data_IF_044326701152
#
_entry.id   IF_044326701152
#
_cell.length_a   1.000
_cell.length_b   1.000
_cell.length_c   1.000
_cell.angle_alpha   90.00
_cell.angle_beta   90.00
_cell.angle_gamma   90.00
#
_symmetry.space_group_name_H-M   'P 1'
#
loop_
_entity.id
_entity.type
_entity.pdbx_description
1 polymer ?
#
# COMPACT_ATOMS: atom_id res chain seq x y z
N UNK A 1 -17.36 -12.09 10.82
CA UNK A 1 -17.01 -11.94 9.35
C UNK A 1 -15.28 -12.22 9.25
N UNK A 2 -15.29 -12.44 7.79
CA UNK A 2 -13.87 -12.64 7.68
C UNK A 2 -13.70 -11.09 6.74
N UNK A 3 -12.11 -10.31 7.29
CA UNK A 3 -11.99 -8.97 6.50
C UNK A 3 -10.30 -9.55 6.19
N UNK A 4 -10.19 -8.48 5.23
CA UNK A 4 -8.90 -8.27 4.12
C UNK A 4 -8.41 -6.85 4.26
N UNK A 5 -7.10 -6.68 4.70
CA UNK A 5 -6.44 -5.63 4.06
C UNK A 5 -5.02 -6.38 3.54
N UNK A 6 -5.32 -5.49 1.75
CA UNK A 6 -4.28 -5.22 1.11
C UNK A 6 -3.06 -4.46 1.37
N UNK A 7 -1.92 -5.08 1.77
CA UNK A 7 -0.66 -4.29 2.18
C UNK A 7 0.17 -3.60 1.05
N UNK A 8 -0.79 -3.35 -0.03
CA UNK A 8 0.47 -2.91 -1.38
C UNK A 8 1.16 -1.86 -1.57
N UNK A 9 2.49 -1.93 -2.38
CA UNK A 9 2.95 -0.98 -2.49
C UNK A 9 3.29 -0.42 -3.46
N UNK A 10 3.67 0.36 -3.70
CA UNK A 10 4.24 1.05 -5.46
C UNK A 10 5.50 1.46 -5.20
N UNK A 11 6.24 0.94 -5.77
CA UNK A 11 7.76 1.29 -5.45
C UNK A 11 7.56 1.89 -7.62
N UNK A 12 7.94 3.56 -6.99
CA UNK A 12 8.01 4.06 -8.38
C UNK A 12 5.80 3.86 -9.39
N UNK A 13 6.37 2.91 -10.46
CA UNK A 13 5.11 2.41 -11.25
C UNK A 13 4.92 0.82 -10.98
N UNK A 14 5.92 0.38 -10.17
CA UNK A 14 5.80 -0.91 -10.01
C UNK A 14 4.80 -1.34 -8.75
N UNK A 15 4.07 -2.17 -8.99
CA UNK A 15 3.17 -2.68 -7.92
C UNK A 15 3.75 -3.63 -7.18
N UNK A 16 3.69 -3.98 -5.29
CA UNK A 16 4.13 -4.82 -4.90
C UNK A 16 2.22 -5.38 -4.49
N UNK A 17 2.22 -6.15 -4.71
CA UNK A 17 0.58 -6.75 -4.61
C UNK A 17 0.25 -8.25 -4.05
N UNK A 18 1.26 -8.51 -3.36
CA UNK A 18 1.10 -10.27 -3.05
C UNK A 18 1.01 -10.44 -1.37
N UNK A 19 0.78 -9.77 -0.69
CA UNK A 19 0.78 -9.62 0.94
C UNK A 19 -0.80 -9.34 1.00
N UNK A 20 -1.30 -9.90 2.13
CA UNK A 20 -2.87 -10.13 2.52
C UNK A 20 -2.87 -10.09 3.67
N UNK A 21 -3.53 -9.22 4.67
CA UNK A 21 -3.78 -9.71 6.11
C UNK A 21 -5.45 -9.85 6.32
N UNK A 22 -5.35 -10.99 6.10
CA UNK A 22 -6.96 -11.63 7.01
C UNK A 22 -7.38 -11.67 8.38
N UNK A 23 -8.13 -11.28 8.72
CA UNK A 23 -8.47 -11.32 10.58
C UNK A 23 -10.34 -11.93 10.11
N UNK A 24 -10.96 -11.72 11.54
CA UNK A 24 -12.15 -11.38 11.98
C UNK A 24 -11.97 -10.35 13.36
N UNK A 25 -13.55 -9.89 13.16
CA UNK A 25 -13.60 -8.81 14.25
C UNK A 25 -14.93 -9.76 15.47
N UNK A 26 -14.72 -9.43 16.20
CA UNK A 26 -15.76 -9.67 17.59
C UNK A 26 -16.81 -8.53 17.05
N UNK A 27 -16.90 -7.58 17.29
CA UNK A 27 -17.23 -6.58 17.14
C UNK A 27 -17.40 -5.49 15.77
N UNK A 28 -18.39 -5.93 15.18
CA UNK A 28 -18.16 -5.54 13.20
C UNK A 28 -18.60 -3.97 13.65
N UNK A 29 -19.34 -3.26 14.53
CA UNK A 29 -19.85 -2.01 15.06
C UNK A 29 -18.40 -1.08 14.86
N UNK A 30 -17.21 -1.55 15.66
CA UNK A 30 -15.98 -0.55 15.25
C UNK A 30 -15.13 -0.09 14.05
N UNK A 31 -15.77 -1.06 12.78
CA UNK A 31 -15.85 -0.02 11.48
C UNK A 31 -17.35 -0.13 10.66
N UNK A 32 -16.47 1.01 9.72
CA UNK A 32 -17.22 1.44 8.62
C UNK A 32 -16.77 0.33 7.06
N UNK A 33 -18.31 -0.20 6.47
CA UNK A 33 -17.95 -1.17 5.60
C UNK A 33 -18.51 -0.82 3.94
N UNK A 34 -17.96 -0.66 3.15
CA UNK A 34 -18.54 -0.61 1.93
C UNK A 34 -19.01 -1.81 0.70
N UNK A 35 -20.00 -2.36 0.31
CA UNK A 35 -20.17 -3.40 -0.46
C UNK A 35 -19.53 -2.77 -2.02
N UNK A 36 -18.29 -3.65 -2.21
CA UNK A 36 -18.11 -3.63 -3.81
C UNK A 36 -17.78 -4.96 -4.46
N UNK A 37 -18.42 -4.99 -5.59
CA UNK A 37 -18.19 -6.89 -5.91
C UNK A 37 -19.06 -7.91 -5.19
N UNK A 38 -19.77 -7.60 -4.58
CA UNK A 38 -20.35 -8.79 -3.53
C UNK A 38 -19.22 -8.76 -2.53
N UNK A 39 -18.19 -8.10 -2.15
CA UNK A 39 -17.61 -8.80 -1.04
C UNK A 39 -17.27 -6.98 -0.37
N UNK A 40 -17.44 -7.27 0.88
CA UNK A 40 -17.51 -6.18 1.80
C UNK A 40 -15.90 -5.79 2.27
N UNK A 41 -16.05 -4.17 2.23
CA UNK A 41 -14.46 -3.31 2.51
C UNK A 41 -14.49 -2.66 3.78
N UNK A 42 -13.74 -2.84 4.66
CA UNK A 42 -13.55 -1.77 5.74
C UNK A 42 -13.02 -0.75 4.70
N UNK A 43 -13.64 0.57 5.39
CA UNK A 43 -13.29 1.92 4.43
C UNK A 43 -12.79 2.89 5.65
N UNK A 44 -13.05 2.83 7.15
CA UNK A 44 -13.32 4.06 8.12
C UNK A 44 -12.71 2.87 9.32
N UNK A 45 -12.20 2.83 10.31
CA UNK A 45 -12.02 2.42 12.00
C UNK A 45 -12.66 3.70 12.65
N UNK A 46 -13.46 3.17 13.51
CA UNK A 46 -14.10 4.65 14.01
C UNK A 46 -13.04 4.62 15.73
N UNK A 47 -12.75 3.44 15.81
CA UNK A 47 -12.04 3.85 16.99
C UNK A 47 -10.69 2.61 17.35
N UNK A 48 -9.03 3.12 16.95
CA UNK A 48 -8.46 2.32 16.78
C UNK A 48 -8.49 0.96 18.18
N UNK A 49 -7.95 1.64 19.29
CA UNK A 49 -7.87 0.32 20.54
C UNK A 49 -8.97 -0.61 20.09
N UNK A 50 -10.40 -0.19 20.38
CA UNK A 50 -11.76 -1.04 20.69
C UNK A 50 -11.53 -1.97 18.87
N UNK A 51 -10.97 -1.67 17.87
CA UNK A 51 -10.45 -2.26 16.86
C UNK A 51 -9.55 -3.35 16.69
N UNK A 52 -8.58 -2.87 17.38
CA UNK A 52 -7.19 -4.27 17.84
C UNK A 52 -8.07 -5.20 18.99
N UNK A 53 -8.31 -4.66 19.90
CA UNK A 53 -9.10 -5.89 21.03
C UNK A 53 -10.44 -6.54 20.08
N UNK A 54 -11.03 -5.93 19.26
CA UNK A 54 -11.87 -6.84 18.67
C UNK A 54 -11.37 -7.82 17.64
N UNK A 55 -10.14 -7.54 16.83
CA UNK A 55 -9.55 -8.33 15.88
C UNK A 55 -8.67 -9.68 16.28
N UNK A 56 -9.21 -10.80 15.32
CA UNK A 56 -8.79 -11.86 16.23
C UNK A 56 -8.33 -13.05 14.87
N UNK A 57 -8.07 -14.08 15.05
CA UNK A 57 -7.74 -15.05 13.36
C UNK A 57 -7.35 -14.67 12.83
N UNK A 58 -5.81 -13.62 12.85
CA UNK A 58 -5.22 -12.50 12.07
C UNK A 58 -4.07 -13.37 11.56
N UNK A 59 -3.74 -13.39 9.94
CA UNK A 59 -3.27 -14.18 9.00
C UNK A 59 -2.71 -13.12 8.40
N UNK A 60 -1.25 -13.26 8.30
CA UNK A 60 -0.49 -12.71 6.72
C UNK A 60 -0.72 -14.12 5.92
N UNK A 61 -0.88 -13.81 4.54
CA UNK A 61 -0.63 -14.23 3.42
C UNK A 61 0.52 -13.66 2.59
N UNK A 62 1.38 -14.55 1.68
CA UNK A 62 2.32 -14.20 0.72
C UNK A 62 2.16 -15.17 -0.65
N UNK A 63 1.47 -14.55 -2.05
CA UNK A 63 0.62 -14.82 -2.60
C UNK A 63 -0.20 -16.30 -2.59
N UNK A 64 -1.10 -16.04 -1.58
CA UNK A 64 -2.22 -16.93 -0.93
C UNK A 64 -1.67 -17.87 0.03
N UNK A 65 0.14 -18.38 0.06
CA UNK A 65 0.08 -19.18 1.33
C UNK A 65 0.47 -18.61 2.71
N UNK A 66 0.29 -19.08 3.58
CA UNK A 66 -0.08 -18.53 4.98
C UNK A 66 1.64 -18.16 5.06
N UNK A 67 2.08 -17.16 5.85
CA UNK A 67 2.92 -16.90 6.20
C UNK A 67 3.26 -17.03 7.56
N UNK A 68 2.45 -16.58 8.33
CA UNK A 68 2.34 -16.21 9.82
C UNK A 68 0.65 -15.91 10.65
N UNK A 69 1.11 -16.53 11.33
CA UNK A 69 -0.38 -16.18 11.84
C UNK A 69 0.16 -14.93 13.25
N UNK A 70 -0.93 -13.79 14.10
CA UNK A 70 -0.77 -12.93 14.75
C UNK A 70 -2.03 -12.43 15.95
N UNK A 71 -1.33 -12.29 17.11
CA UNK A 71 -2.19 -12.34 17.97
C UNK A 71 -2.74 -10.73 18.33
N UNK A 72 -2.00 -9.74 17.09
CA UNK A 72 -2.47 -8.06 17.29
C UNK A 72 -2.51 -7.89 15.88
N UNK A 73 -3.29 -7.13 15.31
CA UNK A 73 -3.50 -6.98 13.91
C UNK A 73 -2.58 -5.30 13.60
N UNK A 74 -2.32 -5.11 14.65
CA UNK A 74 -1.12 -3.61 14.31
C UNK A 74 0.14 -4.39 13.82
N UNK A 75 0.95 -5.10 14.80
CA UNK A 75 1.92 -5.98 14.69
C UNK A 75 1.93 -6.61 13.11
N UNK A 76 0.48 -7.58 12.79
CA UNK A 76 0.47 -8.01 11.34
C UNK A 76 0.68 -6.76 10.43
N UNK A 77 0.16 -5.44 10.25
CA UNK A 77 0.05 -4.83 9.35
C UNK A 77 1.47 -4.49 9.23
N UNK A 78 2.16 -3.77 10.56
CA UNK A 78 3.70 -3.91 10.24
C UNK A 78 4.33 -4.22 9.71
N UNK A 79 4.61 -5.84 10.17
CA UNK A 79 4.98 -6.94 9.68
C UNK A 79 4.75 -7.00 7.61
N UNK A 80 3.87 -6.83 7.58
CA UNK A 80 3.37 -7.18 6.29
C UNK A 80 4.03 -5.96 5.28
N UNK A 81 3.79 -4.47 5.95
CA UNK A 81 4.06 -3.19 5.06
C UNK A 81 5.57 -3.11 5.44
N UNK A 82 6.43 -3.87 6.14
CA UNK A 82 7.85 -3.95 6.21
C UNK A 82 8.38 -5.08 4.94
N UNK A 83 7.86 -6.43 4.61
CA UNK A 83 7.76 -7.01 3.98
C UNK A 83 7.46 -6.71 2.40
N UNK A 84 6.58 -6.11 2.51
CA UNK A 84 5.77 -5.04 1.28
C UNK A 84 7.26 -4.11 0.56
N UNK A 85 7.60 -3.38 1.75
CA UNK A 85 8.29 -1.83 1.92
C UNK A 85 10.02 -2.54 1.32
N UNK A 86 10.47 -3.33 1.86
CA UNK A 86 11.65 -4.28 1.75
C UNK A 86 11.85 -5.28 0.18
N UNK A 87 10.53 -5.51 -0.24
CA UNK A 87 10.27 -5.90 -1.56
C UNK A 87 10.70 -4.90 -2.38
N UNK A 88 9.74 -3.84 -2.32
CA UNK A 88 10.01 -2.67 -3.05
C UNK A 88 11.55 -2.08 -2.96
N UNK A 89 11.98 -1.57 -1.91
CA UNK A 89 13.33 -1.10 -1.80
C UNK A 89 14.62 -2.11 -2.59
N UNK A 90 14.41 -3.31 -2.81
CA UNK A 90 15.21 -4.34 -3.47
C UNK A 90 15.17 -3.30 -5.00
N UNK A 91 14.27 -2.62 -5.71
CA UNK A 91 14.18 -2.28 -7.37
C UNK A 91 14.93 -0.78 -6.93
N UNK A 92 15.26 -0.03 -5.94
CA UNK A 92 15.77 0.50 -5.80
C UNK A 92 15.15 1.55 -6.73
N UNK A 93 13.47 2.16 -6.04
CA UNK A 93 12.88 3.00 -6.50
C UNK A 93 13.01 4.72 -6.09
N UNK A 94 13.09 5.90 -6.65
CA UNK A 94 12.96 7.23 -6.38
C UNK A 94 12.05 7.02 -4.97
N UNK A 95 10.69 6.04 -5.24
CA UNK A 95 9.64 6.96 -4.16
C UNK A 95 9.12 5.36 -3.51
N UNK A 96 8.73 5.39 -2.83
CA UNK A 96 8.03 4.10 -2.14
C UNK A 96 6.81 4.63 -1.38
N UNK A 97 5.94 4.10 -1.92
CA UNK A 97 4.36 4.64 -1.14
C UNK A 97 3.45 3.80 -1.15
N UNK A 98 2.63 3.69 0.10
CA UNK A 98 1.44 2.23 -0.13
C UNK A 98 0.86 2.71 -0.95
N UNK A 99 -0.47 1.58 -1.37
CA UNK A 99 -1.83 1.96 -1.94
C UNK A 99 -2.49 2.23 -0.97
N UNK A 100 -3.55 2.86 -1.52
CA UNK A 100 -4.79 3.75 -1.30
C UNK A 100 -6.11 3.09 -2.06
N UNK A 101 -7.10 2.80 -1.03
CA UNK A 101 -8.59 2.68 -2.03
C UNK A 101 -8.97 1.45 -1.85
N UNK A 102 -9.71 0.89 -2.08
CA UNK A 102 -11.10 -0.06 -1.64
C UNK A 102 -9.91 -1.45 -1.77
N UNK A 103 -10.18 -2.19 -0.27
CA UNK A 103 -9.29 -3.09 0.32
C UNK A 103 -8.07 -3.13 0.74
N UNK A 104 -7.34 -1.64 0.77
CA UNK A 104 -6.32 -1.22 1.80
C UNK A 104 -6.76 -0.92 2.81
N UNK A 105 -5.48 -0.89 4.19
CA UNK A 105 -6.17 -0.31 5.18
C UNK A 105 -6.89 0.99 5.14
N UNK A 106 -7.30 1.72 5.54
CA UNK A 106 -7.73 3.13 6.04
C UNK A 106 -6.54 4.02 6.04
N UNK A 107 -6.52 5.31 5.73
CA UNK A 107 -4.92 6.09 5.81
C UNK A 107 -4.53 6.28 7.23
N UNK A 108 -5.40 6.44 7.97
CA UNK A 108 -5.12 6.98 9.31
C UNK A 108 -4.38 5.49 9.88
N UNK A 109 -4.83 4.33 9.44
CA UNK A 109 -4.06 2.94 9.89
C UNK A 109 -2.37 2.61 8.80
N UNK A 110 -2.60 3.24 7.88
CA UNK A 110 -1.66 3.26 6.98
C UNK A 110 -0.52 4.11 7.22
N UNK A 111 -0.59 4.99 8.06
CA UNK A 111 -0.02 6.20 8.55
C UNK A 111 0.42 5.97 9.99
N UNK A 112 -0.10 4.53 10.57
CA UNK A 112 0.94 4.51 11.83
C UNK A 112 1.65 3.23 11.88
N UNK A 113 1.08 2.55 10.79
CA UNK A 113 1.64 1.05 10.52
C UNK A 113 2.53 0.74 9.32
N UNK A 114 3.00 1.95 8.77
CA UNK A 114 3.92 1.92 7.18
C UNK A 114 5.27 2.38 8.28
N UNK A 115 6.07 1.53 7.48
CA UNK A 115 7.82 1.65 8.21
C UNK A 115 8.36 3.02 8.06
N UNK A 116 8.11 3.84 6.81
CA UNK A 116 8.25 5.07 6.65
C UNK A 116 7.40 6.50 6.50
N UNK A 117 7.71 7.07 6.98
CA UNK A 117 6.91 8.80 7.13
C UNK A 117 6.43 8.88 5.35
N UNK A 118 5.41 9.15 4.93
CA UNK A 118 5.12 9.56 3.73
C UNK A 118 4.00 10.73 3.13
N UNK A 119 4.23 11.49 2.08
CA UNK A 119 3.21 12.13 2.14
C UNK A 119 2.61 11.97 0.60
N UNK A 120 1.24 11.79 0.33
CA UNK A 120 0.55 12.11 -0.62
C UNK A 120 0.78 13.24 -1.49
N UNK A 121 1.08 14.12 -2.99
CA UNK A 121 1.13 14.78 -3.60
C UNK A 121 -0.53 15.44 -3.51
N UNK A 122 -0.48 16.85 -2.97
CA UNK A 122 -1.30 17.30 -2.87
C UNK A 122 -2.14 17.38 -4.54
N UNK A 123 -3.70 17.14 -4.59
CA UNK A 123 -3.99 17.57 -5.92
C UNK A 123 -3.84 18.93 -6.02
N UNK A 124 -3.63 19.24 -7.83
CA UNK A 124 -2.92 21.00 -8.00
C UNK A 124 -3.82 21.61 -7.77
N UNK A 125 -3.09 23.02 -7.48
CA UNK A 125 -4.55 23.89 -7.56
C UNK A 125 -5.30 24.04 -9.15
N UNK A 126 -3.95 24.29 -10.06
CA UNK A 126 -4.12 24.22 -11.69
C UNK A 126 -3.43 23.05 -12.17
N UNK A 127 -4.57 22.69 -12.64
CA UNK A 127 -4.45 21.41 -12.84
C UNK A 127 -3.50 21.62 -15.07
N UNK A 128 -3.73 22.27 -15.22
CA UNK A 128 -3.18 23.13 -16.47
C UNK A 128 -1.57 22.68 -16.43
N UNK A 129 -1.22 23.65 -15.60
CA UNK A 129 0.23 23.63 -15.01
C UNK A 129 0.76 22.60 -14.65
N UNK A 130 -0.13 21.56 -13.69
CA UNK A 130 0.57 20.55 -13.31
C UNK A 130 0.40 19.63 -14.58
N UNK A 131 0.06 19.25 -15.64
CA UNK A 131 -0.03 18.41 -16.77
C UNK A 131 1.09 18.64 -17.46
N UNK A 132 1.23 20.20 -17.83
CA UNK A 132 2.24 20.79 -18.87
C UNK A 132 3.57 20.42 -18.18
N UNK A 133 3.86 20.70 -16.50
CA UNK A 133 4.75 19.66 -15.86
C UNK A 133 4.98 18.71 -16.01
N UNK A 134 4.24 17.57 -15.86
CA UNK A 134 4.29 16.13 -16.25
C UNK A 134 4.72 16.02 -17.41
N UNK A 135 4.17 16.65 -18.97
CA UNK A 135 4.67 16.22 -20.04
C UNK A 135 6.08 16.75 -20.12
N UNK A 136 6.31 17.68 -19.86
CA UNK A 136 8.21 18.75 -19.84
C UNK A 136 9.22 17.25 -18.96
N UNK A 137 8.42 16.85 -17.61
CA UNK A 137 9.33 15.81 -16.82
C UNK A 137 9.58 14.69 -17.87
N UNK A 138 8.21 13.75 -18.14
CA UNK A 138 8.27 12.81 -18.74
C UNK A 138 9.15 12.98 -20.04
N UNK A 139 9.06 13.94 -20.92
CA UNK A 139 9.97 14.19 -22.17
C UNK A 139 11.67 13.96 -21.67
N UNK A 140 11.75 15.21 -20.74
CA UNK A 140 13.34 14.67 -20.00
C UNK A 140 13.62 13.69 -19.31
N UNK A 141 13.04 12.64 -18.83
CA UNK A 141 12.62 11.66 -18.67
C UNK A 141 13.66 10.23 -19.71
N UNK A 142 12.83 10.24 -20.76
CA UNK A 142 12.71 9.75 -21.75
C UNK A 142 13.74 10.03 -22.79
N UNK A 143 14.24 10.87 -22.82
CA UNK A 143 15.41 11.87 -23.59
C UNK A 143 16.50 11.06 -22.66
N UNK A 144 16.53 11.07 -21.13
CA UNK A 144 17.62 10.67 -20.28
C UNK A 144 17.93 9.49 -20.09
N UNK A 145 17.06 8.65 -20.63
CA UNK A 145 16.85 7.04 -21.10
C UNK A 145 17.69 7.00 -22.14
N UNK A 146 16.98 7.41 -23.14
CA UNK A 146 17.55 6.82 -24.74
C UNK A 146 19.49 7.44 -24.67
N UNK A 147 19.56 8.68 -24.12
CA UNK A 147 21.71 8.49 -23.43
C UNK A 147 21.84 7.17 -22.76
N UNK A 148 21.29 7.01 -22.36
CA UNK A 148 22.09 5.69 -21.02
C UNK A 148 22.27 4.56 -21.98
N UNK A 149 21.27 4.29 -23.05
CA UNK A 149 21.51 2.90 -23.47
C UNK A 149 22.42 2.88 -24.65
N UNK A 150 23.00 4.19 -24.69
CA UNK A 150 23.88 4.73 -25.50
C UNK A 150 25.56 3.81 -25.65
N UNK A 151 25.71 3.41 -24.38
CA UNK A 151 27.02 3.06 -24.17
C UNK A 151 27.59 1.89 -24.36
N UNK A 152 28.11 1.68 -25.74
CA UNK A 152 28.44 0.98 -27.15
C UNK A 152 29.32 -0.03 -26.09
N UNK A 153 29.40 -1.66 -26.04
CA UNK A 153 29.88 -2.71 -25.29
C UNK A 153 31.03 -2.39 -26.79
N UNK A 154 32.44 -2.24 -26.19
CA UNK A 154 33.07 -2.38 -26.82
C UNK A 154 33.78 -3.81 -26.85
N UNK A 155 33.80 -4.80 -28.28
CA UNK A 155 33.95 -5.98 -29.14
C UNK A 155 35.52 -5.91 -28.60
#
# INVERSE_FOLDING_TARGET
>A
MEFFFFTDVYADRYLIDYYIVSFKLLDESVVSTKEWEGRKYITDIKDWEAFKESAYDIVLYEFGDEVERFNDIETALRTAYRMAYTEASRRVPKSTLPSIGIGSPPIDVIKRVFPVSFEFEIFPEDLDLFLDRIVRETEEEITRSEFNDDDEIPF
#
